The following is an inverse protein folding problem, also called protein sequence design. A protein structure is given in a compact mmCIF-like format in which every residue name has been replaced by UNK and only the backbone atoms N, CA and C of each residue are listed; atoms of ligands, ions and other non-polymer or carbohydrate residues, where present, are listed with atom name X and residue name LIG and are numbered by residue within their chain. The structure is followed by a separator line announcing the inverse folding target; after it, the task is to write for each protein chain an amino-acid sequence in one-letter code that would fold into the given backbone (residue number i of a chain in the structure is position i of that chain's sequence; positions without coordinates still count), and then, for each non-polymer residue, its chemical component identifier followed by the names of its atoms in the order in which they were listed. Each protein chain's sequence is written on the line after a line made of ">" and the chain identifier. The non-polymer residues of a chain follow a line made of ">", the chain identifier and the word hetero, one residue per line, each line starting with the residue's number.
data_IF_726716973941
#
_entry.id   IF_726716973941
#
_cell.length_a   1.000
_cell.length_b   1.000
_cell.length_c   1.000
_cell.angle_alpha   90.00
_cell.angle_beta   90.00
_cell.angle_gamma   90.00
#
_symmetry.space_group_name_H-M   'P 1'
#
loop_
_entity.id
_entity.type
_entity.pdbx_description
1 polymer ?
#
# COMPACT_ATOMS: atom_id res chain seq x y z
N UNK A 1 -20.60 -15.36 -0.48
CA UNK A 1 -21.20 -15.01 0.64
C UNK A 1 -19.98 -16.11 1.50
N UNK A 2 -19.70 -17.50 1.94
CA UNK A 2 -19.21 -17.87 3.18
C UNK A 2 -17.69 -17.88 2.58
N UNK A 3 -17.51 -17.51 1.53
CA UNK A 3 -16.35 -17.34 0.57
C UNK A 3 -15.82 -16.15 0.82
N UNK A 4 -16.30 -15.23 0.60
CA UNK A 4 -15.47 -13.55 0.73
C UNK A 4 -15.16 -13.44 2.12
N UNK A 5 -16.57 -13.78 3.22
CA UNK A 5 -16.31 -13.86 4.81
C UNK A 5 -15.30 -14.37 4.93
N UNK A 6 -14.55 -15.77 4.72
CA UNK A 6 -13.43 -15.82 5.12
C UNK A 6 -12.42 -15.19 4.52
N UNK A 7 -12.06 -14.43 3.48
CA UNK A 7 -10.92 -14.01 2.80
C UNK A 7 -10.76 -12.64 3.81
N UNK A 8 -12.36 -11.82 4.42
CA UNK A 8 -12.04 -10.52 4.98
C UNK A 8 -11.63 -11.16 5.93
N UNK A 9 -12.05 -12.07 6.88
CA UNK A 9 -11.42 -12.61 8.30
C UNK A 9 -10.22 -12.63 7.59
N UNK A 10 -9.06 -13.14 7.07
CA UNK A 10 -7.87 -13.52 6.73
C UNK A 10 -7.30 -12.06 6.53
N UNK A 11 -8.05 -11.45 5.61
CA UNK A 11 -7.14 -9.62 5.75
C UNK A 11 -7.00 -9.07 6.78
N UNK A 12 -8.32 -8.93 8.13
CA UNK A 12 -8.15 -8.60 9.16
C UNK A 12 -7.15 -9.32 10.27
N UNK A 13 -6.86 -10.62 10.01
CA UNK A 13 -5.68 -11.15 10.70
C UNK A 13 -4.28 -10.42 10.01
N UNK A 14 -4.16 -10.44 8.74
CA UNK A 14 -3.28 -9.78 8.81
C UNK A 14 -3.03 -8.51 8.96
N UNK A 15 -4.30 -7.85 9.17
CA UNK A 15 -3.68 -6.00 9.33
C UNK A 15 -3.20 -6.11 10.72
N UNK A 16 -4.35 -6.86 11.68
CA UNK A 16 -3.79 -7.15 13.00
C UNK A 16 -2.08 -8.04 13.67
N UNK A 17 -1.24 -8.61 12.65
CA UNK A 17 -0.35 -8.71 12.90
C UNK A 17 0.39 -7.49 12.34
N UNK A 18 0.14 -6.92 11.00
CA UNK A 18 0.91 -5.59 10.53
C UNK A 18 1.06 -4.71 12.20
N UNK A 19 -0.10 -4.68 13.05
CA UNK A 19 -0.28 -3.56 13.74
C UNK A 19 0.26 -4.13 15.15
N UNK A 20 0.16 -5.48 15.58
CA UNK A 20 1.22 -5.71 16.60
C UNK A 20 2.84 -5.33 16.30
N UNK A 21 3.30 -5.60 14.98
CA UNK A 21 4.58 -5.76 15.00
C UNK A 21 5.02 -7.07 13.72
N UNK A 22 4.40 -8.21 14.12
CA UNK A 22 4.74 -9.15 13.74
C UNK A 22 4.61 -9.44 11.64
N UNK A 23 5.56 -8.63 11.39
CA UNK A 23 5.76 -8.21 9.83
C UNK A 23 5.83 -9.40 9.19
N UNK A 24 6.97 -10.03 9.69
CA UNK A 24 7.24 -11.74 8.89
C UNK A 24 6.17 -12.98 8.57
N UNK A 25 5.38 -13.04 10.12
CA UNK A 25 3.91 -13.22 9.50
C UNK A 25 2.78 -13.24 8.89
N UNK A 26 2.80 -11.65 9.36
CA UNK A 26 2.03 -10.86 8.10
C UNK A 26 2.51 -11.37 6.70
N UNK A 27 3.59 -10.90 6.61
CA UNK A 27 3.84 -11.30 4.97
C UNK A 27 3.70 -12.81 4.29
N UNK A 28 4.15 -13.91 5.33
CA UNK A 28 4.11 -14.87 5.47
C UNK A 28 2.14 -15.47 4.69
N UNK A 29 1.61 -15.17 5.88
CA UNK A 29 0.16 -15.32 5.27
C UNK A 29 -0.26 -14.91 4.58
N UNK A 30 -0.14 -13.43 4.09
CA UNK A 30 -0.37 -12.48 3.32
C UNK A 30 0.15 -13.47 1.62
N UNK A 31 1.34 -13.54 1.55
CA UNK A 31 1.62 -14.86 -0.08
C UNK A 31 1.06 -15.90 -0.02
N UNK A 32 0.53 -16.80 1.12
CA UNK A 32 -0.55 -17.46 0.65
C UNK A 32 -1.59 -17.66 0.86
N UNK A 33 -2.45 -16.37 1.19
CA UNK A 33 -3.62 -16.33 0.80
C UNK A 33 -3.69 -15.61 -0.69
N UNK A 34 -2.88 -14.88 -1.07
CA UNK A 34 -2.72 -14.48 -2.59
C UNK A 34 -2.53 -16.13 -3.44
N UNK A 35 -1.64 -16.17 -3.20
CA UNK A 35 -0.97 -17.89 -3.67
C UNK A 35 -2.68 -18.62 -4.27
N UNK A 36 -3.35 -18.63 -2.87
CA UNK A 36 -4.37 -19.24 -2.98
C UNK A 36 -5.99 -18.92 -3.69
N UNK A 37 -5.51 -17.48 -4.26
CA UNK A 37 -7.00 -16.68 -4.36
C UNK A 37 -6.44 -15.70 -5.35
N UNK A 38 -5.80 -15.83 -6.63
CA UNK A 38 -5.26 -15.16 -7.68
C UNK A 38 -5.52 -14.38 -8.33
N UNK A 39 -6.94 -14.59 -8.55
CA UNK A 39 -8.23 -13.41 -9.41
C UNK A 39 -9.10 -12.53 -8.55
N UNK A 40 -8.64 -12.93 -7.15
CA UNK A 40 -9.42 -11.91 -6.01
C UNK A 40 -9.01 -10.59 -5.99
N UNK A 41 -9.88 -9.90 -6.14
CA UNK A 41 -9.96 -8.02 -6.12
C UNK A 41 -9.87 -7.45 -5.08
N UNK A 42 -10.18 -7.85 -3.73
CA UNK A 42 -10.33 -8.03 -2.82
C UNK A 42 -8.78 -7.90 -2.25
N UNK A 43 -8.10 -8.95 -1.95
CA UNK A 43 -6.69 -9.32 -2.02
C UNK A 43 -5.73 -8.16 -2.93
N UNK A 44 -6.34 -8.35 -3.84
CA UNK A 44 -5.48 -7.56 -5.46
C UNK A 44 -5.17 -5.93 -5.14
N UNK A 45 -6.64 -5.24 -4.11
CA UNK A 45 -6.66 -3.87 -3.41
C UNK A 45 -5.77 -3.88 -2.18
N UNK A 46 -5.93 -4.80 -1.36
CA UNK A 46 -5.57 -4.54 0.01
C UNK A 46 -4.01 -5.31 0.29
N UNK A 47 -3.37 -5.93 -1.01
CA UNK A 47 -1.75 -5.99 -1.25
C UNK A 47 -1.20 -4.85 -1.18
N UNK A 48 -1.45 -3.90 -1.90
CA UNK A 48 -0.81 -2.50 -2.06
C UNK A 48 -0.20 -2.03 -0.66
N UNK A 49 -1.55 -2.15 0.37
CA UNK A 49 -1.17 -1.32 1.84
C UNK A 49 -0.14 -2.57 2.53
N UNK A 50 -0.85 -3.71 2.51
CA UNK A 50 -0.01 -4.86 3.14
C UNK A 50 1.40 -4.89 2.67
N UNK A 51 1.96 -4.63 1.69
CA UNK A 51 3.11 -4.96 0.81
C UNK A 51 4.13 -3.86 1.30
N UNK A 52 3.52 -2.31 1.22
CA UNK A 52 4.03 -0.92 1.88
C UNK A 52 4.21 -0.80 3.26
N UNK A 53 3.75 -1.59 4.10
CA UNK A 53 3.35 -1.24 5.68
C UNK A 53 4.41 -2.76 5.98
N UNK A 54 3.95 -3.68 5.68
CA UNK A 54 5.04 -4.80 6.22
C UNK A 54 6.68 -4.84 5.78
N UNK A 55 6.57 -4.46 4.78
CA UNK A 55 8.17 -4.09 3.87
C UNK A 55 8.48 -2.51 4.53
N UNK A 56 7.76 -1.77 5.21
CA UNK A 56 8.28 -0.93 5.98
C UNK A 56 8.85 -1.55 7.68
N UNK A 57 8.24 -2.09 8.11
CA UNK A 57 8.45 -2.96 9.20
C UNK A 57 9.47 -3.72 8.98
N UNK A 58 9.54 -4.47 8.30
CA UNK A 58 10.91 -5.26 7.98
C UNK A 58 12.37 -4.78 7.35
N UNK A 59 12.03 -3.48 7.53
CA UNK A 59 13.20 -2.33 6.68
C UNK A 59 13.43 -2.91 5.18
N UNK A 60 12.53 -3.64 4.64
CA UNK A 60 13.19 -4.37 2.91
C UNK A 60 11.94 -3.15 2.05
N UNK A 61 13.15 -2.78 1.99
CA UNK A 61 13.05 -1.34 0.62
C UNK A 61 12.19 -2.63 -0.96
N UNK A 62 12.56 -3.51 -0.98
CA UNK A 62 11.63 -3.94 -2.12
C UNK A 62 10.42 -4.67 -2.17
N UNK A 63 10.16 -4.96 -0.94
CA UNK A 63 8.53 -4.93 -0.71
C UNK A 63 7.98 -4.23 -0.95
N UNK A 64 8.35 -2.94 -0.14
CA UNK A 64 7.63 -1.15 0.04
C UNK A 64 7.81 -1.32 -2.14
N UNK A 65 8.75 -1.34 -2.40
CA UNK A 65 8.92 -0.76 -3.98
C UNK A 65 7.59 -2.11 -4.75
N UNK A 66 7.51 -3.15 -4.31
CA UNK A 66 6.87 -4.22 -4.99
C UNK A 66 5.16 -3.51 -5.03
N UNK A 67 4.78 -2.56 -3.73
CA UNK A 67 3.54 -2.20 -3.21
C UNK A 67 3.53 -1.05 -3.85
N UNK A 68 4.60 0.06 -4.55
CA UNK A 68 4.26 0.92 -5.11
C UNK A 68 3.51 0.53 -6.43
N UNK A 69 4.48 -0.02 -7.39
CA UNK A 69 4.32 -0.51 -8.24
C UNK A 69 3.33 -0.73 -8.77
N UNK A 70 2.34 -1.81 -7.76
CA UNK A 70 1.28 -2.74 -7.60
C UNK A 70 0.14 -1.35 -7.83
N UNK A 71 0.49 -0.72 -6.89
CA UNK A 71 -0.60 0.29 -7.24
C UNK A 71 -1.00 1.38 -7.98
N UNK A 72 0.48 1.80 -8.16
CA UNK A 72 0.54 2.76 -9.69
C UNK A 72 -0.23 1.70 -10.97
N UNK A 73 0.07 0.22 -10.87
CA UNK A 73 -0.29 -0.36 -12.10
C UNK A 73 -1.76 -0.37 -11.97
N UNK A 74 -2.60 -0.46 -10.36
CA UNK A 74 -4.11 -0.31 -10.28
C UNK A 74 -4.93 1.20 -10.90
N UNK A 75 -4.04 2.35 -10.38
CA UNK A 75 -4.98 3.76 -10.62
C UNK A 75 -4.89 3.95 -12.23
N UNK A 76 -3.77 3.44 -13.06
CA UNK A 76 -4.12 3.29 -14.54
C UNK A 76 -5.13 2.08 -15.18
N UNK A 77 -5.62 1.50 -14.02
CA UNK A 77 -7.29 0.00 -14.14
C UNK A 77 -8.46 0.84 -14.46
N UNK A 78 -8.54 1.20 -15.41
CA UNK A 78 -10.30 1.19 -14.97
C UNK A 78 -11.48 1.04 -14.40
N UNK A 79 -11.02 -0.23 -14.28
CA UNK A 79 -11.84 -1.07 -12.91
C UNK A 79 -12.13 -0.65 -11.39
N UNK A 80 -11.17 -0.16 -11.13
CA UNK A 80 -10.47 0.43 -10.03
C UNK A 80 -11.09 1.76 -10.38
N UNK A 81 -11.86 2.07 -10.32
CA UNK A 81 -12.40 3.67 -9.98
C UNK A 81 -13.09 3.84 -8.51
N UNK A 82 -13.62 3.10 -8.00
CA UNK A 82 -14.07 3.25 -6.61
C UNK A 82 -13.15 3.33 -5.56
N UNK A 83 -11.25 2.68 -5.73
CA UNK A 83 -10.72 2.41 -5.18
C UNK A 83 -9.14 3.38 -5.01
N UNK A 84 -9.87 4.11 -6.48
CA UNK A 84 -8.68 5.25 -6.18
C UNK A 84 -8.06 6.01 -5.29
N UNK A 85 -8.91 6.91 -4.40
CA UNK A 85 -8.73 7.15 -3.18
C UNK A 85 -7.89 6.29 -2.23
N UNK A 86 -8.20 5.48 -2.14
CA UNK A 86 -7.22 4.36 -1.02
C UNK A 86 -6.17 4.16 -2.04
N UNK A 87 -5.63 3.65 -3.27
CA UNK A 87 -4.80 3.62 -3.88
C UNK A 87 -4.01 4.78 -3.84
N UNK A 88 -4.20 6.07 -4.05
CA UNK A 88 -3.39 7.14 -3.65
C UNK A 88 -2.51 7.41 -2.67
N UNK A 89 -3.98 6.84 -1.45
CA UNK A 89 -3.19 7.39 -0.12
C UNK A 89 -2.06 6.24 0.04
N UNK A 90 -2.49 5.15 -0.27
CA UNK A 90 -1.04 3.79 0.25
C UNK A 90 -0.28 4.22 -0.89
N UNK A 91 -0.41 4.22 -1.95
CA UNK A 91 1.41 4.67 -2.88
C UNK A 91 1.86 6.34 -1.92
N UNK A 92 1.28 7.08 -1.85
CA UNK A 92 1.82 8.23 -0.86
C UNK A 92 2.08 7.48 0.35
N UNK A 93 2.17 6.77 1.11
CA UNK A 93 2.54 6.11 2.32
C UNK A 93 4.00 5.09 1.91
N UNK A 94 3.99 4.78 0.50
CA UNK A 94 4.84 3.88 0.21
C UNK A 94 5.76 4.48 -0.22
N UNK A 95 5.57 5.80 -1.06
CA UNK A 95 6.74 7.05 -1.51
C UNK A 95 7.33 7.47 -0.20
N UNK A 96 7.22 7.75 1.07
CA UNK A 96 6.75 8.47 2.35
C UNK A 96 7.96 6.57 2.51
N UNK A 97 7.44 5.84 3.29
CA UNK A 97 8.33 4.61 3.84
C UNK A 97 9.73 4.10 2.76
N UNK A 98 9.85 4.56 1.52
CA UNK A 98 10.74 3.85 0.74
C UNK A 98 11.79 5.82 0.72
N UNK A 99 11.29 6.62 1.23
CA UNK A 99 12.61 7.76 1.30
C UNK A 99 12.97 7.50 2.40
N UNK A 100 11.89 6.95 3.41
CA UNK A 100 12.95 6.83 4.84
C UNK A 100 13.59 5.75 5.29
N UNK A 101 13.41 4.56 4.39
CA UNK A 101 14.69 3.37 4.13
C UNK A 101 15.64 3.74 3.26
N UNK A 102 15.98 4.19 2.32
CA UNK A 102 17.08 4.93 1.36
C UNK A 102 17.69 6.02 2.62
N UNK A 103 16.98 7.04 3.42
CA UNK A 103 17.89 8.19 4.25
C UNK A 103 18.40 7.40 5.54
N UNK A 104 18.01 6.02 6.01
CA UNK A 104 17.96 5.67 7.08
C UNK A 104 19.53 4.95 7.03
N UNK A 105 19.45 4.32 6.06
CA UNK A 105 21.18 3.70 4.75
C UNK A 105 21.95 4.84 5.09
N UNK A 106 21.67 5.98 4.44
CA UNK A 106 23.02 6.82 3.66
C UNK A 106 23.39 7.65 4.80
N UNK A 107 22.53 7.86 6.12
CA UNK A 107 22.71 8.73 7.17
C UNK A 107 23.51 10.02 6.75
N UNK A 108 24.18 10.80 5.51
CA UNK A 108 24.42 12.14 5.22
C UNK A 108 23.62 12.70 4.24
N UNK A 109 22.69 12.18 4.21
CA UNK A 109 21.62 13.04 3.01
C UNK A 109 20.77 14.16 3.93
N UNK A 110 21.84 15.21 3.45
CA UNK A 110 20.76 16.23 3.83
C UNK A 110 19.28 16.20 3.87
N UNK A 111 18.52 16.77 4.41
CA UNK A 111 17.22 16.69 3.81
C UNK A 111 16.87 17.22 2.56
N UNK A 112 16.88 16.67 1.73
CA UNK A 112 16.38 17.76 0.21
C UNK A 112 15.12 17.53 0.15
N UNK A 113 14.46 18.44 0.40
CA UNK A 113 12.53 19.01 0.43
C UNK A 113 12.54 18.33 -1.24
N UNK A 114 13.43 18.62 -2.18
CA UNK A 114 13.35 17.84 -3.78
C UNK A 114 13.60 16.83 -3.93
N UNK A 115 13.38 15.71 -2.88
CA UNK A 115 13.85 14.43 -3.08
C UNK A 115 12.40 13.97 -3.91
N UNK A 116 12.70 13.35 -5.01
CA UNK A 116 11.74 12.54 -5.55
C UNK A 116 10.68 11.59 -5.47
N UNK A 117 10.66 10.81 -4.02
CA UNK A 117 9.82 10.08 -3.98
C UNK A 117 9.15 11.44 -2.33
N UNK A 118 10.05 12.06 -1.71
CA UNK A 118 8.65 12.97 -1.33
C UNK A 118 8.07 13.49 -1.61
N UNK A 119 8.51 14.22 -3.43
CA UNK A 119 7.68 14.93 -4.35
C UNK A 119 6.37 14.19 -4.37
N UNK A 120 6.41 12.65 -5.14
CA UNK A 120 5.96 11.44 -5.51
C UNK A 120 4.85 11.84 -4.40
N UNK A 121 5.39 11.23 -3.10
CA UNK A 121 4.15 11.15 -2.22
C UNK A 121 3.43 12.37 -1.78
N UNK A 122 4.01 13.69 -2.20
CA UNK A 122 3.07 14.89 -2.07
C UNK A 122 2.05 15.23 -3.43
N UNK A 123 1.93 14.30 -4.04
CA UNK A 123 1.60 14.53 -5.52
C UNK A 123 0.33 13.34 -5.23
N UNK A 124 0.67 12.15 -4.53
CA UNK A 124 -0.38 11.44 -4.42
C UNK A 124 -1.47 11.49 -3.23
N UNK A 125 -0.72 12.07 -2.52
CA UNK A 125 -1.43 12.73 -1.13
C UNK A 125 -2.63 13.88 -1.58
N UNK A 126 -2.16 14.54 -2.41
CA UNK A 126 -3.31 15.29 -3.08
C UNK A 126 -4.26 15.19 -4.15
N UNK A 127 -3.83 13.89 -4.88
CA UNK A 127 -4.93 12.89 -5.71
C UNK A 127 -5.61 12.29 -4.73
N UNK A 128 -5.40 11.63 -3.82
CA UNK A 128 -6.23 10.87 -2.96
C UNK A 128 -7.61 11.90 -1.94
N UNK A 129 -7.10 13.10 -2.10
CA UNK A 129 -7.47 14.19 -1.36
C UNK A 129 -8.91 14.94 -2.13
N UNK A 130 -8.47 14.83 -3.89
CA UNK A 130 -9.29 15.04 -4.95
C UNK A 130 -10.17 14.28 -4.86
N UNK A 131 -9.77 12.54 -5.17
CA UNK A 131 -10.97 11.78 -5.26
C UNK A 131 -11.66 11.36 -4.07
N UNK A 132 -11.13 11.65 -3.28
CA UNK A 132 -12.37 11.78 -1.86
C UNK A 132 -13.57 12.87 -1.95
N UNK A 133 -13.06 14.31 -2.26
CA UNK A 133 -13.42 15.14 -2.44
C UNK A 133 -15.23 14.85 -3.31
N UNK A 134 -14.31 14.54 -4.67
CA UNK A 134 -15.67 14.07 -5.50
C UNK A 134 -16.55 13.40 -5.58
N UNK A 135 -15.89 12.22 -4.41
CA UNK A 135 -17.18 11.20 -4.07
C UNK A 135 -18.25 12.34 -3.01
N UNK A 136 -17.50 13.03 -2.06
CA UNK A 136 -18.56 13.57 -1.47
C UNK A 136 -19.57 14.04 -2.06
N UNK A 137 -18.97 14.97 -3.48
CA UNK A 137 -19.58 16.14 -3.64
C UNK A 137 -20.78 15.22 -4.89
N UNK A 138 -20.98 14.16 -4.88
CA UNK A 138 -21.73 13.52 -5.69
C UNK A 138 -23.18 13.40 -4.72
N UNK A 139 -24.50 14.04 -5.25
CA UNK A 139 -25.94 13.83 -4.66
C UNK A 139 -26.01 11.94 -4.94
#
# INVERSE_FOLDING_TARGET
>A
MKKEHKIAQEIYAISELINSGDYQKAIDRFRDLETNNPKNNTIKFNKVGFLIDIGFGLKNSKIVKEGIVTGEKLLKDSSCKNQKTNLYYNCANGYVSFYHLGYDRERDVKQIVDNENLQNAKRNFREALKESNHFDSKP
#
